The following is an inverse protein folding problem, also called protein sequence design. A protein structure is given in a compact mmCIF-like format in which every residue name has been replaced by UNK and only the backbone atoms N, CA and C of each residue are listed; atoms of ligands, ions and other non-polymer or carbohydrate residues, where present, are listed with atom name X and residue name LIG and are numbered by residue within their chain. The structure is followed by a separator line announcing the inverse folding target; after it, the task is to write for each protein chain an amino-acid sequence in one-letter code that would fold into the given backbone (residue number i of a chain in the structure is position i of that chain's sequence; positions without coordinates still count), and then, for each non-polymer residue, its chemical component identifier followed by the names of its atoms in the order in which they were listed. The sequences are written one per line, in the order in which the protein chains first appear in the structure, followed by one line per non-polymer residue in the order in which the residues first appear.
data_IF_091657825385
#
_entry.id   IF_091657825385
#
_cell.length_a   1.000
_cell.length_b   1.000
_cell.length_c   1.000
_cell.angle_alpha   90.00
_cell.angle_beta   90.00
_cell.angle_gamma   90.00
#
_symmetry.space_group_name_H-M   'P 1'
#
loop_
_entity.id
_entity.type
_entity.pdbx_description
1 polymer ?
#
# COMPACT_ATOMS: atom_id res chain seq x y z
N UNK A 1 -8.07 14.07 -27.17
CA UNK A 1 -7.16 13.13 -27.89
C UNK A 1 -7.15 11.62 -26.64
N UNK A 2 -8.25 10.89 -27.26
CA UNK A 2 -7.51 9.37 -26.84
C UNK A 2 -6.70 8.82 -26.73
N UNK A 3 -6.34 7.78 -25.77
CA UNK A 3 -4.64 7.47 -26.04
C UNK A 3 -5.12 6.38 -27.35
N UNK A 4 -3.45 6.21 -27.91
CA UNK A 4 -3.71 5.09 -29.10
C UNK A 4 -4.63 3.71 -29.33
N UNK A 5 -4.70 3.42 -30.34
CA UNK A 5 -5.32 2.15 -30.26
C UNK A 5 -4.05 1.32 -29.41
N UNK A 6 -2.76 0.93 -30.06
CA UNK A 6 -1.88 0.59 -29.51
C UNK A 6 -2.05 0.49 -27.85
N UNK A 7 -2.06 1.35 -27.95
CA UNK A 7 -2.07 1.83 -25.96
C UNK A 7 -3.42 0.96 -25.36
N UNK A 8 -4.36 1.02 -26.33
CA UNK A 8 -5.40 0.35 -25.96
C UNK A 8 -5.23 -1.37 -25.50
N UNK A 9 -4.99 -1.52 -26.28
CA UNK A 9 -4.44 -3.02 -26.87
C UNK A 9 -3.94 -3.29 -25.68
N UNK A 10 -2.43 -3.02 -25.19
CA UNK A 10 -1.55 -2.74 -24.38
C UNK A 10 -2.17 -3.27 -22.75
N UNK A 11 -2.91 -2.21 -23.05
CA UNK A 11 -3.68 -2.30 -21.33
C UNK A 11 -5.30 -3.56 -21.31
N UNK A 12 -5.87 -3.96 -22.43
CA UNK A 12 -6.51 -4.69 -22.24
C UNK A 12 -5.48 -6.33 -22.47
N UNK A 13 -4.19 -5.99 -22.81
CA UNK A 13 -3.47 -7.59 -22.79
C UNK A 13 -2.94 -7.30 -21.29
N UNK A 14 -3.01 -6.38 -21.35
CA UNK A 14 -2.38 -6.42 -19.57
C UNK A 14 -3.75 -6.93 -18.29
N UNK A 15 -5.07 -6.61 -18.57
CA UNK A 15 -6.29 -6.81 -18.23
C UNK A 15 -6.42 -8.55 -18.38
N UNK A 16 -6.37 -9.17 -19.52
CA UNK A 16 -6.46 -10.46 -19.83
C UNK A 16 -5.40 -11.13 -18.63
N UNK A 17 -4.08 -11.25 -18.65
CA UNK A 17 -3.11 -11.67 -17.69
C UNK A 17 -3.50 -11.61 -16.36
N UNK A 18 -4.20 -10.49 -15.55
CA UNK A 18 -4.64 -10.12 -14.39
C UNK A 18 -5.85 -11.03 -14.38
N UNK A 19 -6.93 -11.71 -15.50
CA UNK A 19 -8.19 -12.14 -15.46
C UNK A 19 -7.79 -13.07 -15.15
N UNK A 20 -6.56 -13.77 -16.09
CA UNK A 20 -6.10 -15.27 -15.80
C UNK A 20 -5.91 -15.66 -14.75
N UNK A 21 -4.94 -14.73 -13.85
CA UNK A 21 -4.36 -14.67 -12.11
C UNK A 21 -5.64 -15.15 -11.35
N UNK A 22 -6.65 -14.14 -11.74
CA UNK A 22 -8.23 -14.03 -10.74
C UNK A 22 -8.66 -15.01 -11.40
N UNK A 23 -8.30 -16.23 -12.23
CA UNK A 23 -9.34 -17.16 -12.12
C UNK A 23 -10.45 -17.65 -13.38
N UNK A 24 -10.53 -16.60 -14.05
CA UNK A 24 -11.00 -16.56 -15.25
C UNK A 24 -10.59 -17.32 -16.21
N UNK A 25 -11.72 -17.08 -17.40
CA UNK A 25 -11.26 -18.38 -18.17
C UNK A 25 -11.10 -17.23 -19.80
N UNK A 26 -9.51 -17.22 -19.99
CA UNK A 26 -8.94 -16.71 -20.86
C UNK A 26 -8.47 -17.08 -21.84
N UNK A 27 -9.45 -18.42 -22.69
CA UNK A 27 -8.80 -18.95 -23.54
C UNK A 27 -8.77 -18.16 -24.76
N UNK A 28 -7.80 -17.88 -26.00
CA UNK A 28 -7.95 -17.05 -27.02
C UNK A 28 -8.11 -15.51 -27.35
N UNK A 29 -8.26 -15.09 -25.98
CA UNK A 29 -8.86 -13.76 -26.27
C UNK A 29 -7.45 -12.92 -26.64
N UNK A 30 -6.21 -13.72 -26.05
CA UNK A 30 -4.78 -12.68 -26.80
C UNK A 30 -4.90 -12.80 -28.05
N UNK A 31 -5.79 -13.41 -29.42
CA UNK A 31 -6.00 -13.60 -30.49
C UNK A 31 -7.12 -12.60 -30.95
N UNK A 32 -7.82 -12.80 -30.06
CA UNK A 32 -8.95 -11.79 -30.50
C UNK A 32 -8.66 -10.51 -30.08
N UNK A 33 -7.67 -9.90 -29.18
CA UNK A 33 -7.60 -8.39 -28.75
C UNK A 33 -6.60 -8.16 -30.06
N UNK A 34 -5.70 -9.05 -30.67
CA UNK A 34 -4.76 -8.53 -31.45
C UNK A 34 -5.38 -8.44 -32.89
N UNK A 35 -6.72 -9.09 -33.08
CA UNK A 35 -7.41 -9.04 -34.52
C UNK A 35 -8.40 -8.44 -34.31
N UNK A 36 -8.84 -7.44 -33.14
CA UNK A 36 -9.55 -6.02 -33.02
C UNK A 36 -9.11 -5.02 -34.29
N UNK A 37 -10.17 -4.17 -34.53
CA UNK A 37 -9.69 -2.98 -35.88
C UNK A 37 -9.59 -2.12 -35.14
N UNK A 38 -8.66 -1.09 -35.72
CA UNK A 38 -8.84 0.09 -35.00
C UNK A 38 -9.72 1.07 -34.66
N UNK A 39 -10.47 0.59 -33.86
CA UNK A 39 -12.21 1.36 -33.21
C UNK A 39 -11.66 1.33 -31.63
N UNK A 40 -12.00 2.20 -31.93
CA UNK A 40 -12.58 2.88 -30.18
C UNK A 40 -13.66 1.77 -29.26
N UNK A 41 -14.74 1.91 -30.33
CA UNK A 41 -15.79 1.25 -29.95
C UNK A 41 -15.39 -0.56 -29.94
N UNK A 42 -15.13 -1.21 -30.85
CA UNK A 42 -14.21 -2.57 -30.92
C UNK A 42 -13.14 -2.50 -29.39
N UNK A 43 -12.51 -1.43 -29.15
CA UNK A 43 -11.30 -1.48 -28.21
C UNK A 43 -12.52 -1.90 -26.63
N UNK A 44 -13.42 -0.99 -26.43
CA UNK A 44 -14.32 -1.08 -25.21
C UNK A 44 -15.57 -2.01 -25.41
N UNK A 45 -15.48 -2.69 -26.23
CA UNK A 45 -16.42 -3.75 -26.20
C UNK A 45 -15.91 -5.07 -25.87
N UNK A 46 -14.33 -5.13 -26.19
CA UNK A 46 -13.91 -6.14 -25.73
C UNK A 46 -13.22 -6.10 -24.07
N UNK A 47 -12.91 -4.16 -23.67
CA UNK A 47 -12.67 -4.25 -22.17
C UNK A 47 -13.82 -4.47 -21.34
N UNK A 48 -15.25 -4.37 -22.10
CA UNK A 48 -16.09 -4.88 -20.86
C UNK A 48 -16.42 -5.95 -20.90
N UNK A 49 -16.34 -6.78 -22.24
CA UNK A 49 -16.20 -8.69 -22.26
C UNK A 49 -15.14 -8.76 -21.08
N UNK A 50 -13.78 -8.31 -21.03
CA UNK A 50 -12.88 -8.66 -20.03
C UNK A 50 -13.46 -8.52 -18.67
N UNK A 51 -13.93 -7.34 -18.70
CA UNK A 51 -14.35 -7.24 -17.44
C UNK A 51 -15.91 -7.93 -16.51
N UNK A 52 -16.05 -8.97 -17.79
CA UNK A 52 -17.59 -9.07 -17.44
C UNK A 52 -17.16 -11.04 -17.24
N UNK A 53 -15.99 -11.19 -17.55
CA UNK A 53 -15.53 -12.53 -18.11
C UNK A 53 -16.13 -13.52 -16.28
N UNK A 54 -16.33 -14.85 -16.71
CA UNK A 54 -16.79 -16.20 -15.71
C UNK A 54 -15.35 -16.20 -15.27
N UNK A 55 -15.67 -16.61 -13.90
CA UNK A 55 -14.87 -17.35 -13.07
C UNK A 55 -14.73 -19.31 -13.77
N UNK A 56 -13.39 -19.87 -13.44
CA UNK A 56 -13.94 -20.75 -14.11
C UNK A 56 -14.38 -21.75 -13.07
N UNK A 57 -14.85 -23.06 -13.77
CA UNK A 57 -15.96 -23.89 -12.87
C UNK A 57 -15.19 -24.42 -11.86
N UNK A 58 -13.85 -24.66 -11.39
CA UNK A 58 -12.93 -25.41 -10.63
C UNK A 58 -12.47 -24.02 -9.61
N UNK A 59 -12.71 -22.72 -9.81
CA UNK A 59 -12.10 -21.96 -8.89
C UNK A 59 -12.81 -21.86 -7.21
N UNK A 60 -12.03 -22.63 -6.25
CA UNK A 60 -11.85 -22.88 -5.06
C UNK A 60 -12.62 -21.56 -4.16
N UNK A 61 -12.10 -20.08 -4.64
CA UNK A 61 -12.11 -19.19 -3.79
C UNK A 61 -13.23 -18.16 -4.11
N UNK A 62 -13.75 -17.63 -2.85
CA UNK A 62 -14.80 -16.77 -2.88
C UNK A 62 -14.08 -15.25 -2.96
N UNK A 63 -14.20 -14.36 -3.67
CA UNK A 63 -13.79 -13.15 -3.54
C UNK A 63 -14.40 -11.90 -4.23
N UNK A 64 -15.72 -11.50 -3.14
CA UNK A 64 -16.17 -10.59 -3.41
C UNK A 64 -15.39 -8.87 -3.09
N UNK A 65 -16.53 -7.95 -3.84
CA UNK A 65 -15.77 -6.72 -4.20
C UNK A 65 -16.61 -5.55 -3.31
N UNK A 66 -17.90 -5.87 -3.12
CA UNK A 66 -18.69 -4.95 -2.28
C UNK A 66 -18.75 -5.17 -0.89
N UNK A 67 -19.03 -4.07 -0.06
CA UNK A 67 -18.79 -4.19 1.54
C UNK A 67 -19.59 -5.58 1.73
N UNK A 68 -20.95 -5.66 1.64
CA UNK A 68 -21.21 -5.99 2.37
C UNK A 68 -21.48 -8.03 2.09
N UNK A 69 -20.82 -8.05 0.82
CA UNK A 69 -20.72 -9.62 0.82
C UNK A 69 -19.29 -9.72 1.20
N UNK A 70 -18.47 -8.84 1.55
CA UNK A 70 -16.85 -8.73 1.97
C UNK A 70 -16.86 -8.83 3.24
N UNK A 71 -17.87 -8.12 4.07
CA UNK A 71 -18.59 -8.11 5.66
C UNK A 71 -18.80 -9.67 5.96
N UNK A 72 -19.70 -10.11 5.21
CA UNK A 72 -20.05 -11.62 5.40
C UNK A 72 -19.06 -12.64 4.96
N UNK A 73 -18.26 -12.16 4.25
CA UNK A 73 -17.06 -13.05 3.90
C UNK A 73 -15.91 -12.96 5.04
N UNK A 74 -15.97 -12.27 5.50
CA UNK A 74 -14.72 -11.93 6.95
C UNK A 74 -14.91 -12.59 8.46
N UNK A 75 -14.26 -12.92 8.71
CA UNK A 75 -14.53 -14.06 10.22
C UNK A 75 -15.51 -13.51 11.14
N UNK A 76 -16.54 -14.41 11.55
CA UNK A 76 -17.81 -13.90 12.27
C UNK A 76 -17.47 -14.18 13.59
N UNK A 77 -16.26 -14.28 14.00
CA UNK A 77 -15.90 -13.88 15.71
C UNK A 77 -14.90 -12.78 16.03
N UNK A 78 -14.10 -11.87 14.40
CA UNK A 78 -14.04 -11.08 14.57
C UNK A 78 -14.23 -9.52 15.68
N UNK A 79 -14.12 -8.77 16.12
CA UNK A 79 -14.05 -7.74 16.93
C UNK A 79 -14.92 -6.78 16.00
N UNK A 80 -15.68 -6.15 16.40
CA UNK A 80 -16.79 -5.16 15.57
C UNK A 80 -16.52 -3.58 15.95
N UNK A 81 -16.01 -3.76 17.49
CA UNK A 81 -15.77 -2.54 17.79
C UNK A 81 -14.32 -2.38 18.85
N UNK A 82 -13.35 -1.48 19.28
CA UNK A 82 -12.87 -1.86 20.07
C UNK A 82 -11.86 -2.55 20.58
N UNK A 83 -10.33 -3.37 20.06
CA UNK A 83 -9.89 -4.10 21.31
C UNK A 83 -9.74 -3.83 22.64
N UNK A 84 -9.82 -2.27 22.83
CA UNK A 84 -9.15 -1.79 24.30
C UNK A 84 -9.75 -0.24 24.40
N UNK A 85 -9.64 0.59 25.36
CA UNK A 85 -9.66 1.64 25.50
C UNK A 85 -7.97 2.04 25.79
N UNK A 86 -7.44 2.94 24.63
CA UNK A 86 -6.97 3.86 24.18
C UNK A 86 -6.11 4.75 24.68
N UNK A 87 -5.33 5.45 25.71
CA UNK A 87 -4.85 6.76 26.24
C UNK A 87 -4.74 7.34 24.76
N UNK A 88 -5.36 8.62 24.47
CA UNK A 88 -4.98 9.85 23.71
C UNK A 88 -3.76 9.87 23.50
N UNK A 89 -3.34 10.53 24.51
CA UNK A 89 -1.96 11.02 24.65
C UNK A 89 -0.64 9.49 23.98
N UNK A 90 -0.80 8.24 24.17
CA UNK A 90 -0.37 7.36 23.79
C UNK A 90 -0.69 7.31 22.32
N UNK A 91 -1.98 7.06 22.42
CA UNK A 91 -2.76 7.32 20.44
C UNK A 91 -1.88 8.30 19.75
N UNK A 92 -1.56 9.43 20.33
CA UNK A 92 -0.95 10.33 19.17
C UNK A 92 0.31 10.27 19.15
N UNK A 93 0.98 10.20 20.17
CA UNK A 93 2.57 9.68 20.30
C UNK A 93 2.77 8.62 19.35
N UNK A 94 2.01 7.60 19.35
CA UNK A 94 2.27 6.54 18.36
C UNK A 94 2.31 6.70 17.18
N UNK A 95 0.62 7.57 16.48
CA UNK A 95 0.61 8.09 15.77
C UNK A 95 1.74 8.92 14.94
N UNK A 96 2.16 9.96 15.30
CA UNK A 96 3.69 10.88 15.21
C UNK A 96 4.58 9.94 14.80
N UNK A 97 4.68 9.18 15.61
CA UNK A 97 5.78 7.91 15.31
C UNK A 97 5.64 6.66 14.30
N UNK A 98 4.62 6.77 14.17
CA UNK A 98 4.53 5.44 13.22
C UNK A 98 4.36 6.15 11.46
N UNK A 99 4.03 7.34 11.67
CA UNK A 99 4.18 8.35 10.60
C UNK A 99 5.55 8.71 10.10
N UNK A 100 6.59 9.37 11.44
CA UNK A 100 8.12 9.50 10.79
C UNK A 100 9.03 8.43 10.52
N UNK A 101 8.45 6.52 10.86
CA UNK A 101 9.28 5.69 10.97
C UNK A 101 8.74 5.27 9.54
N UNK A 102 7.46 5.93 8.88
CA UNK A 102 6.96 5.27 7.52
C UNK A 102 7.73 5.96 6.77
N UNK A 103 8.11 7.32 7.01
CA UNK A 103 8.63 8.56 6.14
C UNK A 103 9.99 8.11 5.92
N UNK A 104 10.78 7.40 7.19
CA UNK A 104 12.24 7.09 7.20
C UNK A 104 12.30 5.16 6.30
N UNK A 105 11.18 4.65 6.60
CA UNK A 105 11.66 3.53 5.86
C UNK A 105 11.06 3.11 4.23
N UNK A 106 10.26 4.44 3.91
CA UNK A 106 10.36 5.00 2.48
C UNK A 106 11.30 5.91 1.75
N UNK A 107 11.95 6.49 2.35
CA UNK A 107 13.31 6.88 1.76
C UNK A 107 14.22 6.27 1.80
N UNK A 108 14.42 5.23 3.08
CA UNK A 108 15.42 4.50 2.85
C UNK A 108 15.28 3.40 1.77
N UNK A 109 14.41 2.48 1.15
CA UNK A 109 13.80 1.63 0.12
C UNK A 109 13.89 2.66 -1.25
N UNK A 110 13.79 3.93 -1.47
CA UNK A 110 13.59 4.85 -2.54
C UNK A 110 14.92 4.18 -3.39
N UNK A 111 16.20 4.37 -3.46
CA UNK A 111 17.24 4.24 -4.30
C UNK A 111 17.58 2.86 -4.76
N UNK A 112 16.87 1.81 -3.80
CA UNK A 112 16.61 0.39 -4.48
C UNK A 112 15.66 0.21 -5.15
N UNK A 113 14.53 0.70 -5.53
CA UNK A 113 13.13 0.79 -6.36
C UNK A 113 13.41 0.39 -7.60
N UNK A 114 13.97 -0.63 -7.94
CA UNK A 114 14.33 -0.93 -9.24
C UNK A 114 14.30 -2.33 -9.53
N UNK A 115 13.60 -3.20 -8.54
CA UNK A 115 13.28 -4.67 -8.23
C UNK A 115 14.52 -5.22 -8.23
N UNK A 116 15.35 -4.92 -7.22
CA UNK A 116 16.50 -5.81 -7.12
C UNK A 116 15.83 -7.08 -5.86
N UNK A 117 16.75 -7.97 -6.27
CA UNK A 117 16.78 -8.87 -4.96
C UNK A 117 17.30 -9.19 -3.80
N UNK A 118 17.00 -9.54 -2.95
CA UNK A 118 17.94 -9.80 -1.81
C UNK A 118 18.98 -10.12 -2.28
N UNK A 119 19.45 -10.92 -2.73
CA UNK A 119 20.99 -11.27 -3.47
C UNK A 119 21.64 -10.01 -3.93
N UNK A 120 21.12 -9.49 -5.13
CA UNK A 120 21.93 -8.15 -5.45
C UNK A 120 22.04 -7.16 -4.64
N UNK A 121 20.48 -6.80 -3.57
CA UNK A 121 21.33 -5.84 -2.52
C UNK A 121 22.14 -6.21 -1.48
N UNK A 122 22.43 -7.41 -1.45
CA UNK A 122 23.11 -8.03 -0.32
C UNK A 122 24.97 -7.85 -0.69
N UNK A 123 24.66 -8.40 -1.99
CA UNK A 123 26.50 -8.26 -3.38
C UNK A 123 26.43 -6.44 -2.84
N UNK A 124 25.67 -5.78 -3.38
CA UNK A 124 25.69 -4.40 -3.35
C UNK A 124 26.63 -3.64 -1.79
N UNK A 125 25.59 -4.21 -0.58
CA UNK A 125 26.00 -3.95 0.76
C UNK A 125 27.36 -4.48 1.01
N UNK A 126 27.82 -5.49 0.69
CA UNK A 126 28.67 -6.27 1.30
C UNK A 126 29.99 -5.19 0.61
N UNK A 127 30.15 -5.35 -0.68
CA UNK A 127 31.18 -4.64 -1.40
C UNK A 127 31.66 -3.10 -0.77
N UNK A 128 30.33 -2.69 -0.18
CA UNK A 128 30.41 -1.36 0.49
C UNK A 128 30.74 -1.43 2.04
N UNK A 129 30.99 -2.89 2.56
CA UNK A 129 31.21 -2.92 3.87
C UNK A 129 29.96 -2.38 4.97
N UNK A 130 29.05 -2.46 4.35
CA UNK A 130 27.30 -2.16 4.88
C UNK A 130 26.60 -3.32 5.55
N UNK A 131 26.61 -4.73 5.13
CA UNK A 131 26.04 -5.71 5.47
C UNK A 131 26.13 -5.94 6.33
N UNK A 132 24.97 -6.47 7.64
CA UNK A 132 23.63 -5.51 7.39
C UNK A 132 23.18 -4.45 7.27
N UNK A 133 22.27 -3.76 6.54
CA UNK A 133 22.37 -2.36 6.26
C UNK A 133 21.19 -1.70 7.83
N UNK A 134 21.69 -1.01 8.47
CA UNK A 134 20.96 0.21 9.63
C UNK A 134 21.54 1.09 9.52
N UNK A 135 20.94 1.95 8.42
CA UNK A 135 21.36 3.14 7.94
C UNK A 135 20.81 3.35 6.54
N UNK A 136 20.76 4.43 6.22
CA UNK A 136 20.10 4.63 4.42
C UNK A 136 21.37 4.36 3.23
N UNK A 137 20.98 4.04 2.59
CA UNK A 137 22.32 3.22 1.44
C UNK A 137 22.85 4.73 0.92
N UNK A 138 24.12 4.14 1.17
CA UNK A 138 25.18 5.15 0.75
C UNK A 138 25.20 4.73 -0.52
N UNK A 139 25.95 5.65 -1.70
CA UNK A 139 26.12 5.63 -2.83
C UNK A 139 27.28 4.47 -3.54
N UNK A 140 27.78 4.21 -2.48
CA UNK A 140 29.11 3.34 -2.56
C UNK A 140 27.93 1.60 -2.95
N UNK A 141 27.41 1.57 -1.96
CA UNK A 141 26.30 0.33 -2.43
C UNK A 141 25.66 0.42 -3.60
N UNK A 142 25.12 1.43 -4.07
CA UNK A 142 24.56 1.47 -5.65
C UNK A 142 25.76 1.75 -6.78
N UNK A 143 27.02 1.00 -6.25
CA UNK A 143 28.03 0.59 -7.24
C UNK A 143 28.21 -1.05 -7.52
N UNK A 144 27.44 -1.60 -6.77
CA UNK A 144 28.03 -2.76 -6.73
C UNK A 144 26.31 -3.90 -6.83
N UNK A 145 25.36 -3.03 -7.32
CA UNK A 145 23.54 -2.99 -7.82
C UNK A 145 24.03 -3.43 -9.54
N UNK A 146 23.07 -4.31 -10.33
CA UNK A 146 22.83 -3.98 -11.55
C UNK A 146 22.15 -2.76 -11.98
N UNK A 147 21.21 -1.99 -11.19
CA UNK A 147 20.09 -0.88 -11.48
C UNK A 147 20.03 -0.41 -10.18
N UNK A 148 19.80 1.30 -10.20
CA UNK A 148 20.19 2.53 -9.12
C UNK A 148 18.17 2.51 -9.46
N UNK A 149 17.54 3.82 -9.03
CA UNK A 149 16.58 4.02 -9.07
C UNK A 149 16.94 5.70 -9.47
N UNK A 150 16.24 6.19 -10.30
CA UNK A 150 16.41 7.44 -10.48
C UNK A 150 16.91 8.87 -9.23
N UNK A 151 15.89 8.76 -8.10
CA UNK A 151 16.13 9.49 -6.97
C UNK A 151 17.42 8.95 -5.98
N UNK A 152 18.30 8.52 -7.03
CA UNK A 152 19.17 8.00 -5.98
C UNK A 152 20.34 9.11 -5.42
N UNK A 153 20.37 10.35 -6.38
CA UNK A 153 21.13 11.47 -6.57
C UNK A 153 20.63 12.49 -4.94
N UNK A 154 19.69 12.31 -4.40
CA UNK A 154 19.06 12.93 -3.34
C UNK A 154 18.34 11.92 -2.43
N UNK A 155 18.67 10.85 -2.62
CA UNK A 155 17.43 9.75 -1.60
C UNK A 155 18.77 8.60 -0.92
N UNK A 156 20.13 9.08 -1.29
CA UNK A 156 21.31 7.87 -0.84
C UNK A 156 21.84 9.16 0.56
N UNK A 157 22.53 7.91 1.45
CA UNK A 157 22.83 8.66 2.56
C UNK A 157 23.75 9.60 2.59
N UNK A 158 24.69 9.59 1.66
CA UNK A 158 25.66 10.99 1.40
C UNK A 158 24.42 12.47 0.67
N UNK A 159 23.24 12.41 0.42
CA UNK A 159 22.89 12.82 -0.38
C UNK A 159 21.46 13.48 0.01
N UNK A 160 20.43 12.88 0.97
CA UNK A 160 19.56 13.36 1.71
C UNK A 160 20.17 14.37 2.75
N UNK A 161 19.07 15.36 1.93
CA UNK A 161 19.10 16.56 3.15
C UNK A 161 17.49 17.29 3.49
N UNK A 162 16.42 16.21 3.02
CA UNK A 162 14.98 16.09 3.58
C UNK A 162 14.32 15.46 2.72
N UNK A 163 13.10 15.23 2.97
CA UNK A 163 12.18 13.96 2.95
C UNK A 163 12.14 14.22 1.64
N UNK A 164 12.10 13.46 0.39
CA UNK A 164 11.93 13.86 -1.09
C UNK A 164 10.26 13.68 -1.66
N UNK A 165 9.84 14.07 -2.71
CA UNK A 165 8.13 13.48 -2.80
C UNK A 165 8.19 12.62 -3.19
N UNK A 166 7.29 11.29 -2.96
CA UNK A 166 6.99 10.04 -3.13
C UNK A 166 5.22 9.65 -3.08
N UNK A 167 4.66 8.77 -3.71
CA UNK A 167 3.47 8.62 -3.21
C UNK A 167 2.70 8.07 -2.16
N UNK A 168 3.86 6.81 -2.09
CA UNK A 168 3.27 6.59 -0.51
C UNK A 168 3.01 7.47 0.71
N UNK A 169 4.01 8.71 0.48
CA UNK A 169 3.71 9.38 1.35
C UNK A 169 2.60 10.61 1.55
N UNK A 170 2.64 11.01 0.08
CA UNK A 170 1.70 11.54 -0.83
C UNK A 170 -0.05 11.28 -0.58
N UNK A 171 0.10 10.05 -0.63
CA UNK A 171 -1.23 9.44 -0.61
C UNK A 171 -1.58 9.18 1.29
N UNK A 172 -0.68 9.27 2.03
CA UNK A 172 -0.66 9.10 3.52
C UNK A 172 -1.27 10.30 3.50
N UNK A 173 -0.81 11.06 3.45
CA UNK A 173 -0.90 12.85 3.15
C UNK A 173 -2.24 13.31 2.92
N UNK A 174 -2.67 12.51 1.81
CA UNK A 174 -3.90 12.34 1.42
C UNK A 174 -5.56 11.96 1.91
N UNK A 175 -5.22 10.86 2.59
CA UNK A 175 -6.17 9.88 3.93
C UNK A 175 -6.07 10.94 4.97
N UNK A 176 -4.46 11.92 5.15
CA UNK A 176 -4.91 12.26 6.46
C UNK A 176 -5.83 13.63 6.23
N UNK A 177 -5.59 14.53 4.92
CA UNK A 177 -6.58 15.60 4.69
C UNK A 177 -8.18 14.66 4.29
N UNK A 178 -8.40 13.66 4.19
CA UNK A 178 -9.99 12.92 4.01
C UNK A 178 -10.82 12.80 5.15
N UNK A 179 -9.67 12.49 6.25
CA UNK A 179 -10.33 11.97 7.70
C UNK A 179 -10.37 13.60 8.58
N UNK A 180 -9.40 14.87 8.08
CA UNK A 180 -10.09 15.84 8.59
C UNK A 180 -11.20 16.19 8.22
N UNK A 181 -11.27 16.78 6.93
CA UNK A 181 -12.33 17.40 6.82
C UNK A 181 -13.77 16.08 6.77
N UNK A 182 -13.75 14.50 6.42
CA UNK A 182 -14.96 13.82 6.31
C UNK A 182 -15.16 12.97 7.47
N UNK A 183 -14.12 12.95 8.49
CA UNK A 183 -14.14 11.86 9.36
C UNK A 183 -14.14 10.49 8.63
N UNK A 184 -15.43 9.89 9.69
CA UNK A 184 -15.79 8.34 9.26
C UNK A 184 -16.56 8.42 8.08
N UNK A 185 -17.09 8.99 7.63
CA UNK A 185 -18.51 9.23 6.86
C UNK A 185 -17.37 9.54 5.41
N UNK A 186 -16.28 8.70 4.76
CA UNK A 186 -15.43 9.70 3.52
C UNK A 186 -16.38 8.45 2.59
N UNK A 187 -16.84 9.32 1.55
CA UNK A 187 -17.54 8.89 -0.06
C UNK A 187 -16.39 8.94 -0.94
N UNK A 188 -16.96 8.04 -2.03
CA UNK A 188 -16.08 8.11 -3.31
C UNK A 188 -16.07 9.26 -4.35
N UNK A 189 -16.94 10.40 -4.30
CA UNK A 189 -16.95 11.56 -4.43
C UNK A 189 -16.20 12.09 -3.37
N UNK A 190 -16.03 12.18 -2.21
CA UNK A 190 -14.58 13.17 -1.50
C UNK A 190 -13.40 12.81 -1.56
N UNK A 191 -13.32 11.56 -2.07
CA UNK A 191 -11.97 10.86 -2.65
C UNK A 191 -11.58 11.73 -4.04
N UNK A 192 -12.76 11.32 -4.50
CA UNK A 192 -12.27 12.02 -6.53
C UNK A 192 -11.89 13.66 -6.46
N UNK A 193 -12.46 14.16 -5.70
CA UNK A 193 -12.55 15.51 -5.64
C UNK A 193 -11.79 15.66 -4.59
N UNK A 194 -10.89 15.70 -3.72
CA UNK A 194 -9.81 15.66 -3.04
C UNK A 194 -8.81 15.08 -4.01
N UNK A 195 -8.47 14.24 -4.68
CA UNK A 195 -7.52 14.28 -5.60
C UNK A 195 -7.25 14.20 -6.52
N UNK A 196 -8.51 14.97 -7.42
CA UNK A 196 -8.43 15.99 -8.75
C UNK A 196 -7.36 17.51 -8.12
N UNK A 197 -8.30 17.63 -6.90
CA UNK A 197 -7.53 19.13 -5.90
C UNK A 197 -6.05 18.67 -6.00
N UNK A 198 -5.52 17.73 -5.51
CA UNK A 198 -4.34 17.53 -4.97
C UNK A 198 -2.95 16.70 -5.58
N UNK A 199 -3.39 15.69 -6.68
CA UNK A 199 -2.65 14.54 -6.93
C UNK A 199 -2.50 15.24 -8.34
N UNK A 200 -0.83 15.16 -8.89
CA UNK A 200 -0.60 15.25 -9.81
C UNK A 200 -0.81 14.06 -10.59
N UNK A 201 -1.07 13.56 -12.04
CA UNK A 201 -1.48 12.76 -12.20
C UNK A 201 0.41 12.39 -12.59
N UNK A 202 1.23 12.13 -12.67
CA UNK A 202 2.02 12.10 -12.37
C UNK A 202 3.18 11.62 -11.72
N UNK A 203 2.38 11.45 -10.53
CA UNK A 203 2.73 11.23 -8.94
C UNK A 203 1.70 9.83 -8.43
N UNK A 204 0.73 9.33 -9.58
CA UNK A 204 -0.40 8.36 -9.71
C UNK A 204 0.52 7.03 -10.25
N UNK A 205 0.01 6.12 -10.49
CA UNK A 205 0.91 4.85 -11.06
C UNK A 205 -0.58 3.88 -10.91
N UNK A 206 -0.83 3.48 -12.46
CA UNK A 206 -1.58 2.10 -12.50
C UNK A 206 -3.25 2.50 -12.39
N UNK A 207 -4.16 1.66 -11.55
CA UNK A 207 -5.37 2.40 -11.09
C UNK A 207 -5.82 3.10 -10.84
N UNK A 208 -4.91 3.91 -10.04
CA UNK A 208 -5.27 5.10 -9.46
C UNK A 208 -5.30 6.02 -10.64
N UNK A 209 -4.08 6.77 -11.71
CA UNK A 209 -4.01 7.27 -12.54
C UNK A 209 -5.05 7.21 -13.48
N UNK A 210 -5.94 6.24 -13.69
CA UNK A 210 -7.22 5.72 -14.49
C UNK A 210 -7.82 6.50 -13.73
N UNK A 211 -8.15 6.26 -12.40
CA UNK A 211 -9.14 6.92 -12.18
C UNK A 211 -8.99 8.68 -12.22
N UNK A 212 -8.06 9.19 -11.96
CA UNK A 212 -7.68 10.58 -11.76
C UNK A 212 -7.76 10.81 -13.18
N UNK A 213 -7.47 10.32 -14.39
CA UNK A 213 -7.80 10.82 -15.44
C UNK A 213 -9.32 11.06 -16.28
N UNK A 214 -9.99 9.76 -15.72
CA UNK A 214 -11.12 9.91 -16.07
C UNK A 214 -11.98 10.96 -15.47
N UNK A 215 -11.82 11.10 -14.07
CA UNK A 215 -12.52 11.87 -13.04
C UNK A 215 -12.47 13.42 -14.04
N UNK A 216 -11.25 13.45 -14.14
CA UNK A 216 -10.71 15.07 -15.07
C UNK A 216 -11.09 15.08 -15.98
N UNK A 217 -11.72 13.92 -16.86
CA UNK A 217 -12.36 14.31 -18.50
C UNK A 217 -13.65 14.47 -18.04
N UNK A 218 -14.13 13.90 -17.06
CA UNK A 218 -15.66 14.48 -16.51
C UNK A 218 -16.03 16.13 -16.12
N UNK A 219 -15.03 16.88 -16.13
CA UNK A 219 -14.72 17.87 -15.65
C UNK A 219 -14.99 18.83 -17.31
N UNK A 220 -14.54 18.31 -17.96
CA UNK A 220 -14.40 18.80 -19.70
C UNK A 220 -16.23 19.33 -19.98
N UNK A 221 -17.02 18.64 -18.95
CA UNK A 221 -18.45 19.39 -19.22
C UNK A 221 -18.69 20.35 -18.44
N UNK A 222 -19.98 21.05 -18.46
CA UNK A 222 -20.24 21.96 -16.84
C UNK A 222 -19.87 21.97 -15.84
N UNK A 223 -20.46 20.61 -14.92
CA UNK A 223 -20.28 20.05 -13.29
C UNK A 223 -19.22 18.66 -13.81
N UNK A 224 -18.67 18.12 -12.95
CA UNK A 224 -18.61 16.71 -12.56
C UNK A 224 -19.36 15.98 -12.78
N UNK A 225 -19.45 14.85 -13.94
CA UNK A 225 -20.96 13.97 -13.54
C UNK A 225 -20.46 13.21 -12.82
N UNK A 226 -21.91 12.43 -11.96
CA UNK A 226 -21.76 11.12 -10.80
C UNK A 226 -20.13 10.52 -11.06
N UNK A 227 -19.82 10.23 -10.03
CA UNK A 227 -18.34 9.56 -9.75
C UNK A 227 -18.89 7.78 -10.03
N UNK A 228 -19.70 7.18 -9.90
CA UNK A 228 -20.31 6.48 -10.63
C UNK A 228 -19.99 5.97 -12.24
N UNK A 229 -20.07 6.89 -12.80
CA UNK A 229 -19.85 6.56 -14.29
C UNK A 229 -18.03 6.19 -14.32
N UNK A 230 -17.67 7.22 -13.00
CA UNK A 230 -15.54 7.30 -13.55
C UNK A 230 -15.36 5.75 -13.33
N UNK A 231 -16.06 5.15 -11.78
CA UNK A 231 -15.98 4.15 -11.20
C UNK A 231 -16.00 2.88 -12.65
N UNK A 232 -17.14 2.78 -13.07
CA UNK A 232 -17.63 1.72 -13.82
C UNK A 232 -17.30 1.98 -15.02
N UNK A 233 -16.23 3.11 -15.56
CA UNK A 233 -15.37 2.78 -17.01
C UNK A 233 -14.13 2.50 -16.73
N UNK A 234 -13.58 2.41 -14.97
CA UNK A 234 -12.44 2.36 -14.88
C UNK A 234 -12.57 0.92 -14.85
N UNK A 235 -13.54 0.70 -14.32
CA UNK A 235 -13.73 -0.98 -13.79
C UNK A 235 -13.36 -1.90 -15.75
N UNK A 236 -13.82 -1.64 -16.43
CA UNK A 236 -13.84 -2.15 -17.70
C UNK A 236 -12.30 -2.13 -18.18
N UNK A 237 -11.78 -0.82 -17.75
CA UNK A 237 -9.89 -0.43 -18.08
C UNK A 237 -8.89 -0.92 -17.55
N UNK A 238 -9.45 -1.76 -15.93
CA UNK A 238 -8.28 -1.62 -14.63
C UNK A 238 -7.51 -2.62 -14.97
N UNK A 239 -6.31 -2.71 -15.41
CA UNK A 239 -5.17 -3.43 -15.42
C UNK A 239 -4.19 -2.91 -13.86
N UNK A 240 -3.94 -4.12 -13.39
CA UNK A 240 -3.01 -4.14 -12.10
C UNK A 240 -3.92 -3.60 -10.78
N UNK A 241 -5.34 -3.86 -10.84
CA UNK A 241 -6.27 -3.85 -9.67
C UNK A 241 -6.01 -4.81 -8.19
N UNK A 242 -5.31 -5.56 -8.56
CA UNK A 242 -4.48 -6.56 -7.51
C UNK A 242 -3.18 -6.03 -7.04
N UNK A 243 -2.79 -4.77 -7.31
CA UNK A 243 -1.24 -4.38 -7.00
C UNK A 243 -1.50 -3.54 -5.56
N UNK A 244 -0.08 -3.18 -4.92
CA UNK A 244 -0.17 -2.58 -3.62
C UNK A 244 -0.88 -1.12 -3.88
N UNK A 245 -1.36 -0.69 -5.37
CA UNK A 245 -1.34 1.24 -5.02
C UNK A 245 -2.46 1.69 -4.11
N UNK A 246 -3.47 0.62 -3.95
CA UNK A 246 -4.61 0.57 -2.56
C UNK A 246 -3.46 0.59 -1.37
N UNK A 247 -3.22 -0.01 -1.49
CA UNK A 247 -2.44 -0.85 -0.18
C UNK A 247 -1.85 0.32 0.43
N UNK A 248 -0.60 1.07 -0.01
CA UNK A 248 -0.11 2.24 0.27
C UNK A 248 -0.91 3.28 1.01
N UNK A 249 -2.15 3.26 0.51
CA UNK A 249 -2.85 4.50 1.25
C UNK A 249 -3.05 4.34 2.79
N UNK A 250 -3.37 2.99 2.76
CA UNK A 250 -4.18 2.14 4.55
C UNK A 250 -3.91 2.97 5.27
N UNK A 251 -2.69 3.62 5.79
CA UNK A 251 -1.58 3.84 6.62
C UNK A 251 -2.19 4.67 7.60
N UNK A 252 -2.81 6.12 6.91
CA UNK A 252 -3.45 7.29 7.93
C UNK A 252 -4.78 6.59 7.83
N UNK A 253 -5.60 5.42 7.75
CA UNK A 253 -6.85 4.72 8.17
C UNK A 253 -6.24 3.82 9.42
N UNK A 254 -5.28 3.46 9.59
CA UNK A 254 -4.79 2.78 10.84
C UNK A 254 -4.49 3.64 11.71
N UNK A 255 -3.54 4.55 11.51
CA UNK A 255 -2.87 5.50 12.45
C UNK A 255 -4.62 6.64 13.07
N UNK A 256 -5.65 6.86 12.11
CA UNK A 256 -6.70 7.19 12.72
C UNK A 256 -7.59 6.27 13.68
N UNK A 257 -7.19 5.16 13.68
CA UNK A 257 -7.97 3.81 14.44
C UNK A 257 -7.31 3.34 15.30
N UNK A 258 -6.76 3.51 16.49
CA UNK A 258 -6.20 2.72 17.57
C UNK A 258 -6.57 2.13 18.31
N UNK A 259 -6.30 0.58 17.86
CA UNK A 259 -6.67 -0.35 18.77
C UNK A 259 -8.10 -0.74 18.36
N UNK A 260 -8.96 0.09 17.13
CA UNK A 260 -10.15 -0.18 16.19
C UNK A 260 -10.06 -0.84 14.64
N UNK A 261 -9.50 -2.18 14.69
CA UNK A 261 -9.21 -2.71 13.58
C UNK A 261 -10.59 -2.43 12.41
N UNK A 262 -11.47 -3.23 13.16
CA UNK A 262 -12.60 -3.04 11.98
C UNK A 262 -13.53 -1.73 11.29
N UNK A 263 -13.10 -0.52 12.12
CA UNK A 263 -13.37 0.84 11.73
C UNK A 263 -11.92 1.42 10.78
N UNK A 264 -10.60 0.88 11.00
CA UNK A 264 -9.77 1.25 9.95
C UNK A 264 -9.82 0.29 8.51
N UNK A 265 -10.22 -1.11 8.86
CA UNK A 265 -10.34 -1.91 7.39
C UNK A 265 -11.55 -1.18 6.63
N UNK A 266 -12.83 -0.45 7.51
CA UNK A 266 -13.77 -0.01 6.59
C UNK A 266 -13.31 1.30 5.88
N UNK A 267 -12.57 1.97 6.45
CA UNK A 267 -12.18 2.95 5.90
C UNK A 267 -11.03 3.13 4.84
N UNK A 268 -10.23 2.04 4.87
CA UNK A 268 -9.45 1.61 4.05
C UNK A 268 -10.46 0.85 2.57
N UNK A 269 -11.56 0.14 3.11
CA UNK A 269 -12.12 -0.32 2.10
C UNK A 269 -12.99 0.46 1.43
N UNK A 270 -13.13 1.89 1.65
CA UNK A 270 -14.01 2.89 0.91
C UNK A 270 -13.18 3.43 0.10
N UNK A 271 -11.91 3.85 0.84
CA UNK A 271 -10.57 4.37 -0.12
C UNK A 271 -10.44 3.43 -1.44
N UNK A 272 -9.84 1.84 -0.68
CA UNK A 272 -9.94 1.06 -1.97
C UNK A 272 -10.23 0.86 -3.10
N UNK A 273 -11.73 0.40 -2.19
CA UNK A 273 -12.49 0.06 -3.38
C UNK A 273 -12.95 1.48 -4.70
N UNK A 274 -12.40 2.60 -4.81
CA UNK A 274 -12.64 3.48 -5.32
C UNK A 274 -11.79 3.33 -6.77
N UNK A 275 -10.26 2.19 -6.48
CA UNK A 275 -9.52 1.94 -7.70
C UNK A 275 -9.30 0.19 -7.68
N UNK A 276 -9.32 -0.17 -6.69
CA UNK A 276 -9.07 -1.52 -6.11
C UNK A 276 -10.05 -2.65 -6.46
N UNK A 277 -9.46 -4.04 -6.73
CA UNK A 277 -10.74 -5.14 -6.74
C UNK A 277 -9.82 -5.70 -5.63
N UNK A 278 -10.56 -7.35 -5.17
CA UNK A 278 -10.24 -8.14 -4.70
C UNK A 278 -8.92 -8.26 -3.97
N UNK A 279 -8.11 -8.57 -4.10
CA UNK A 279 -6.79 -8.59 -3.27
C UNK A 279 -5.99 -7.62 -3.30
N UNK A 280 -6.34 -6.45 -3.93
CA UNK A 280 -6.29 -4.79 -3.99
C UNK A 280 -6.75 -4.44 -2.63
N UNK A 281 -8.02 -4.75 -2.58
CA UNK A 281 -8.69 -4.26 -1.77
C UNK A 281 -8.70 -4.73 -0.45
N UNK A 282 -8.72 -6.14 -0.07
CA UNK A 282 -8.20 -6.89 1.06
C UNK A 282 -6.53 -6.46 1.64
N UNK A 283 -6.11 -6.51 0.95
CA UNK A 283 -4.75 -5.64 0.83
C UNK A 283 -4.39 -4.68 1.98
N UNK A 284 -5.36 -3.70 1.60
CA UNK A 284 -5.32 -1.99 1.92
C UNK A 284 -6.45 -2.48 3.38
N UNK A 285 -7.10 -3.13 3.66
CA UNK A 285 -8.17 -3.79 4.51
C UNK A 285 -7.31 -4.29 5.96
N UNK A 286 -6.55 -5.25 5.20
CA UNK A 286 -5.45 -5.75 6.64
C UNK A 286 -4.45 -5.08 6.43
N UNK A 287 -3.81 -4.14 6.21
CA UNK A 287 -2.76 -3.03 6.63
C UNK A 287 -3.23 -2.18 7.21
N UNK A 288 -4.41 -1.31 7.11
CA UNK A 288 -4.97 -0.47 7.55
C UNK A 288 -5.31 -1.43 9.60
N UNK A 289 -5.87 -2.60 9.41
CA UNK A 289 -5.97 -3.11 10.41
C UNK A 289 -4.69 -3.54 11.20
N UNK A 290 -3.92 -3.97 10.78
CA UNK A 290 -2.48 -4.67 11.16
C UNK A 290 -2.13 -3.56 11.82
N UNK A 291 -1.96 -2.05 11.31
CA UNK A 291 -1.32 -0.92 11.70
C UNK A 291 -2.47 -0.54 13.22
N UNK A 292 -3.63 -0.33 13.20
CA UNK A 292 -4.17 -0.18 14.15
C UNK A 292 -4.85 -1.38 15.05
N UNK A 293 -4.09 -2.27 15.17
CA UNK A 293 -3.99 -3.70 16.14
C UNK A 293 -2.68 -3.10 16.81
N UNK A 294 -1.40 -2.49 15.69
CA UNK A 294 0.00 -2.40 16.35
C UNK A 294 -0.23 -1.21 17.63
N UNK A 295 -1.26 -0.13 17.67
CA UNK A 295 -1.06 0.63 18.78
C UNK A 295 -1.04 -0.14 19.94
N UNK A 296 -1.91 -1.31 20.02
CA UNK A 296 -2.43 -1.75 21.62
C UNK A 296 -1.90 -3.17 21.82
N UNK A 297 -1.57 -4.11 20.71
CA UNK A 297 -1.11 -5.05 20.77
C UNK A 297 0.19 -5.69 21.13
N UNK A 298 1.07 -6.88 22.18
CA UNK A 298 2.23 -6.59 22.79
C UNK A 298 3.09 -8.04 21.88
N UNK A 299 2.12 -8.82 21.49
CA UNK A 299 2.48 -10.07 20.24
C UNK A 299 2.43 -9.38 19.00
N UNK A 300 3.17 -9.69 18.48
CA UNK A 300 3.57 -9.40 16.81
C UNK A 300 2.68 -10.65 16.36
N UNK A 301 2.54 -11.58 16.08
CA UNK A 301 1.88 -12.53 15.57
C UNK A 301 0.43 -12.06 15.68
N UNK A 302 -0.07 -11.28 17.05
CA UNK A 302 -1.44 -11.06 17.15
C UNK A 302 -2.09 -10.12 16.89
N UNK A 303 -0.93 -9.22 16.23
CA UNK A 303 -1.29 -8.07 14.90
C UNK A 303 -1.81 -8.44 13.69
N UNK A 304 -0.97 -9.60 13.18
CA UNK A 304 -1.47 -10.11 12.02
C UNK A 304 -2.64 -11.24 12.37
N UNK A 305 -2.50 -11.89 12.91
CA UNK A 305 -3.99 -12.86 12.96
C UNK A 305 -5.32 -11.91 13.22
N UNK A 306 -5.63 -10.89 14.42
CA UNK A 306 -5.95 -9.75 14.41
C UNK A 306 -6.80 -9.50 13.10
N UNK A 307 -5.75 -9.16 11.95
CA UNK A 307 -5.71 -7.96 11.00
C UNK A 307 -6.30 -9.00 9.77
N UNK A 308 -5.62 -9.94 9.77
CA UNK A 308 -6.42 -11.15 8.88
C UNK A 308 -8.28 -11.96 8.91
N UNK A 309 -8.45 -11.19 10.49
CA UNK A 309 -10.39 -11.18 10.53
C UNK A 309 -10.37 -10.71 9.83
N UNK A 310 -9.98 -9.46 9.00
CA UNK A 310 -11.22 -8.63 8.36
C UNK A 310 -10.95 -8.59 7.28
N UNK A 311 -10.63 -10.05 6.37
CA UNK A 311 -10.45 -9.80 4.68
C UNK A 311 -11.40 -11.12 4.51
N UNK A 312 -11.84 -11.54 3.42
CA UNK A 312 -12.56 -12.44 2.85
C UNK A 312 -11.89 -13.82 3.48
N UNK A 313 -12.39 -15.22 4.25
CA UNK A 313 -11.77 -16.06 5.15
C UNK A 313 -11.54 -17.12 3.81
N UNK A 314 -12.31 -17.21 3.04
CA UNK A 314 -12.16 -18.12 1.53
C UNK A 314 -11.29 -17.15 0.38
N UNK A 315 -10.26 -16.39 0.32
CA UNK A 315 -9.66 -15.98 -0.59
C UNK A 315 -8.68 -16.09 -0.64
N UNK A 316 -7.86 -16.15 -1.88
CA UNK A 316 -6.52 -16.38 -2.01
C UNK A 316 -5.86 -15.42 -1.40
N UNK A 317 -6.00 -13.84 -0.88
CA UNK A 317 -5.54 -13.51 -0.04
C UNK A 317 -5.04 -13.99 1.11
N UNK A 318 -6.43 -14.23 2.14
CA UNK A 318 -6.49 -15.10 3.46
C UNK A 318 -5.42 -16.30 3.40
N UNK A 319 -5.25 -17.35 2.58
CA UNK A 319 -4.27 -18.00 2.27
C UNK A 319 -3.20 -17.86 2.27
N UNK A 320 -2.46 -16.87 1.45
CA UNK A 320 -1.03 -15.83 1.43
C UNK A 320 -0.86 -16.22 3.07
N UNK A 321 -2.20 -14.72 3.99
CA UNK A 321 -1.52 -14.63 4.99
C UNK A 321 -1.43 -15.62 6.39
N UNK A 322 -1.80 -16.75 6.07
CA UNK A 322 -2.34 -18.20 6.67
C UNK A 322 -0.47 -18.55 6.65
N UNK A 323 -0.25 -18.76 4.96
CA UNK A 323 0.92 -19.99 4.99
C UNK A 323 1.57 -19.01 5.24
N UNK A 324 1.68 -17.50 5.27
CA UNK A 324 3.28 -16.52 5.39
C UNK A 324 2.72 -16.87 7.23
N UNK A 325 2.40 -16.35 8.15
CA UNK A 325 2.32 -16.45 9.40
C UNK A 325 2.95 -17.80 9.64
N UNK A 326 2.37 -18.84 9.06
CA UNK A 326 2.79 -20.29 9.69
C UNK A 326 4.97 -20.15 9.63
N UNK A 327 4.88 -19.57 8.10
CA UNK A 327 6.67 -20.29 7.77
C UNK A 327 7.01 -19.01 8.45
N UNK A 328 6.78 -17.70 8.40
CA UNK A 328 6.78 -16.75 9.54
C UNK A 328 7.37 -17.26 10.84
N UNK A 329 6.42 -17.58 11.51
CA UNK A 329 6.77 -18.18 12.92
C UNK A 329 7.57 -19.15 12.97
N UNK A 330 8.18 -19.79 12.01
CA UNK A 330 8.85 -21.66 11.87
C UNK A 330 10.05 -21.05 11.85
N UNK A 331 10.64 -19.67 10.91
CA UNK A 331 11.77 -19.67 10.86
C UNK A 331 12.76 -19.08 11.85
N UNK A 332 14.01 -19.69 12.30
CA UNK A 332 14.86 -19.54 12.78
C UNK A 332 15.70 -17.69 12.82
N UNK A 333 15.55 -17.50 11.46
CA UNK A 333 16.22 -15.88 11.44
C UNK A 333 15.05 -14.79 10.18
N UNK A 334 15.39 -14.18 10.30
CA UNK A 334 14.60 -13.14 8.88
C UNK A 334 15.41 -13.90 7.39
N UNK A 335 16.01 -14.37 7.27
CA UNK A 335 16.78 -14.99 5.79
C UNK A 335 15.99 -16.19 5.85
N UNK A 336 15.78 -17.16 6.98
CA UNK A 336 15.54 -18.31 7.07
C UNK A 336 13.75 -17.90 6.75
N UNK A 337 13.13 -16.91 6.87
CA UNK A 337 11.82 -16.47 6.83
C UNK A 337 11.61 -15.64 5.50
N UNK A 338 12.71 -15.29 5.04
CA UNK A 338 12.99 -14.26 3.65
C UNK A 338 12.59 -15.67 2.40
N UNK A 339 13.46 -16.86 2.29
CA UNK A 339 13.67 -18.34 2.04
C UNK A 339 12.17 -18.68 1.62
N UNK A 340 11.75 -18.95 2.70
CA UNK A 340 10.45 -19.86 3.12
C UNK A 340 9.49 -19.00 2.05
N UNK A 341 9.54 -17.66 2.23
CA UNK A 341 8.36 -16.87 1.74
C UNK A 341 8.37 -16.75 0.09
N UNK A 342 9.77 -16.60 -0.49
CA UNK A 342 10.37 -16.22 -1.57
C UNK A 342 10.14 -17.30 -2.31
N UNK A 343 10.39 -19.21 -2.06
CA UNK A 343 10.24 -19.79 -3.08
C UNK A 343 9.34 -20.19 -3.36
N UNK A 344 8.05 -19.51 -2.51
CA UNK A 344 6.66 -20.14 -2.87
C UNK A 344 6.27 -18.97 -3.65
N UNK A 345 6.54 -17.81 -3.26
CA UNK A 345 5.69 -16.46 -4.39
C UNK A 345 7.08 -15.45 -5.05
N UNK A 346 8.25 -16.04 -4.90
CA UNK A 346 8.92 -15.16 -5.86
C UNK A 346 8.47 -15.14 -7.55
N UNK A 347 7.38 -15.53 -8.10
CA UNK A 347 7.02 -15.59 -9.03
C UNK A 347 6.01 -13.82 -9.54
N UNK A 348 5.76 -13.45 -7.99
CA UNK A 348 4.90 -12.37 -7.97
C UNK A 348 6.23 -10.82 -7.44
N UNK A 349 6.79 -10.51 -8.61
CA UNK A 349 7.56 -9.27 -8.21
C UNK A 349 6.84 -7.84 -7.53
N UNK A 350 7.65 -6.92 -7.96
CA UNK A 350 7.39 -5.66 -7.53
C UNK A 350 5.75 -5.27 -7.72
N UNK A 351 5.28 -4.72 -6.19
CA UNK A 351 4.02 -4.03 -6.73
C UNK A 351 3.35 -5.07 -6.75
N UNK A 352 3.37 -6.60 -6.14
CA UNK A 352 2.42 -7.47 -6.40
C UNK A 352 2.45 -8.00 -4.96
N UNK A 353 1.15 -7.66 -3.84
CA UNK A 353 1.37 -7.57 -2.80
C UNK A 353 1.25 -8.85 -2.11
N UNK A 354 1.20 -10.04 -2.84
CA UNK A 354 1.14 -11.75 -2.49
C UNK A 354 2.76 -12.36 -1.62
N UNK A 355 3.73 -11.53 -2.27
CA UNK A 355 4.94 -11.95 -1.85
C UNK A 355 5.23 -11.28 -0.76
N UNK A 356 5.04 -9.53 -0.95
CA UNK A 356 5.27 -8.06 -0.22
C UNK A 356 4.74 -8.49 1.19
N UNK A 357 3.52 -9.06 1.54
CA UNK A 357 3.09 -9.37 2.58
C UNK A 357 3.40 -9.92 3.99
N UNK A 358 3.90 -11.19 2.68
CA UNK A 358 4.90 -12.11 3.34
C UNK A 358 6.57 -11.66 4.25
N UNK A 359 7.03 -10.76 3.04
CA UNK A 359 8.23 -10.11 3.38
C UNK A 359 7.84 -9.00 4.69
N UNK A 360 6.91 -8.54 4.66
CA UNK A 360 6.03 -7.47 5.85
C UNK A 360 6.36 -8.03 7.04
N UNK A 361 5.63 -9.52 7.03
CA UNK A 361 5.72 -10.29 8.29
C UNK A 361 6.92 -10.25 8.78
N UNK A 362 7.65 -10.83 7.82
CA UNK A 362 9.19 -11.29 8.54
C UNK A 362 9.94 -10.49 9.25
N UNK A 363 10.22 -9.20 8.33
CA UNK A 363 10.59 -7.93 8.95
C UNK A 363 9.86 -7.14 10.83
N UNK A 364 8.54 -7.51 10.50
CA UNK A 364 8.06 -7.45 11.58
C UNK A 364 8.35 -7.87 12.86
N UNK A 365 8.02 -9.56 12.61
CA UNK A 365 8.75 -10.33 13.60
C UNK A 365 10.03 -10.59 14.21
N UNK A 366 10.67 -10.25 13.22
CA UNK A 366 12.35 -9.97 13.86
C UNK A 366 12.88 -9.01 14.11
N UNK A 367 12.17 -7.91 14.43
CA UNK A 367 11.99 -6.22 14.73
C UNK A 367 12.67 -5.94 15.83
N UNK A 368 13.65 -5.22 16.48
CA UNK A 368 14.25 -5.35 17.76
C UNK A 368 13.95 -3.65 18.21
N UNK A 369 13.98 -2.90 16.75
CA UNK A 369 13.41 -1.22 17.06
C UNK A 369 12.80 -1.13 15.52
N UNK A 370 12.82 0.30 15.18
CA UNK A 370 11.95 0.58 13.91
C UNK A 370 13.30 0.29 12.96
N UNK A 371 14.54 1.32 13.35
CA UNK A 371 15.58 1.14 12.24
C UNK A 371 15.78 -0.49 11.93
N UNK A 372 15.70 -1.30 12.77
CA UNK A 372 16.07 -2.85 12.34
C UNK A 372 15.23 -3.42 11.38
N UNK A 373 13.85 -2.81 11.74
CA UNK A 373 12.86 -3.83 10.75
C UNK A 373 12.70 -2.79 9.50
N UNK A 374 12.80 -1.31 9.29
CA UNK A 374 12.72 -1.30 7.88
C UNK A 374 13.82 -1.61 7.05
N UNK A 375 15.14 -1.77 7.71
CA UNK A 375 16.05 -2.16 7.23
C UNK A 375 16.12 -3.42 6.72
N UNK A 376 15.32 -4.37 7.28
CA UNK A 376 15.32 -5.86 7.16
C UNK A 376 14.12 -6.03 5.94
N UNK A 377 13.24 -4.75 6.00
CA UNK A 377 12.11 -4.94 5.01
C UNK A 377 12.51 -4.46 3.40
N UNK A 378 13.89 -3.71 3.52
CA UNK A 378 14.29 -3.25 2.57
C UNK A 378 15.38 -3.85 1.69
N UNK A 379 15.76 -4.95 2.39
CA UNK A 379 17.45 -5.60 2.19
C UNK A 379 16.36 -6.83 1.55
N UNK A 380 14.94 -6.90 2.27
CA UNK A 380 14.51 -8.50 0.89
C UNK A 380 14.19 -8.13 -0.53
N UNK A 381 14.30 -6.85 -1.02
CA UNK A 381 14.29 -6.37 -2.19
C UNK A 381 12.59 -6.27 -2.54
N UNK A 382 12.56 -6.24 -3.77
CA UNK A 382 10.83 -6.26 -4.23
C UNK A 382 10.32 -4.82 -4.33
N UNK A 383 9.85 -4.59 -3.53
CA UNK A 383 8.56 -3.48 -3.46
C UNK A 383 9.46 -2.23 -2.36
N UNK A 384 10.57 -1.94 -2.75
CA UNK A 384 11.17 -1.57 -0.98
C UNK A 384 11.24 0.02 -0.38
N UNK A 385 10.80 0.84 -1.32
CA UNK A 385 10.10 2.09 -0.51
C UNK A 385 8.62 1.44 0.02
N UNK A 386 7.67 1.48 -0.52
CA UNK A 386 6.40 1.08 -0.50
C UNK A 386 6.30 0.29 1.21
N UNK A 387 6.73 -0.98 0.81
CA UNK A 387 6.62 -1.64 2.01
C UNK A 387 7.54 -1.08 3.11
N UNK A 388 8.93 -0.73 2.98
CA UNK A 388 9.49 -0.36 3.74
C UNK A 388 8.64 1.13 4.26
N UNK A 389 7.56 1.62 4.03
CA UNK A 389 6.96 2.64 4.29
C UNK A 389 5.72 1.89 5.65
N UNK A 390 5.60 1.06 4.73
CA UNK A 390 4.58 0.50 6.01
C UNK A 390 4.94 -0.78 6.80
N UNK A 391 5.95 -1.02 6.48
CA UNK A 391 7.03 -1.71 7.65
C UNK A 391 7.21 -0.59 8.50
N UNK A 392 7.66 0.78 8.34
CA UNK A 392 7.69 1.72 9.21
C UNK A 392 6.89 2.24 9.94
N UNK A 393 5.14 1.95 9.40
CA UNK A 393 4.26 2.26 10.23
C UNK A 393 3.68 1.30 11.18
N UNK A 394 3.61 -0.03 10.73
CA UNK A 394 3.17 -0.58 12.05
C UNK A 394 4.49 -1.18 13.12
N UNK A 395 5.83 -0.77 12.57
CA UNK A 395 6.70 -0.68 13.85
C UNK A 395 6.53 0.41 14.89
N UNK A 396 6.28 1.81 13.89
CA UNK A 396 6.49 2.80 14.06
C UNK A 396 5.24 2.80 15.68
N UNK A 397 4.12 2.31 14.93
CA UNK A 397 2.95 2.29 16.42
C UNK A 397 3.18 1.23 17.32
N UNK A 398 3.59 -0.08 16.55
CA UNK A 398 4.63 -0.85 17.76
C UNK A 398 5.20 -0.20 18.69
N UNK A 399 6.46 -0.06 18.52
CA UNK A 399 7.35 0.39 19.41
C UNK A 399 7.32 1.88 20.38
N UNK A 400 6.56 2.82 19.04
CA UNK A 400 6.09 3.99 19.68
C UNK A 400 7.53 4.77 20.01
N UNK A 401 7.18 6.22 20.19
CA UNK A 401 8.54 7.02 20.35
C UNK A 401 9.81 6.42 20.59
N UNK A 402 9.75 5.77 21.74
CA UNK A 402 11.37 4.89 22.06
C UNK A 402 11.92 4.12 21.09
N UNK A 403 10.98 3.57 20.30
CA UNK A 403 11.70 2.49 18.90
C UNK A 403 12.01 2.92 17.87
N UNK A 404 12.25 4.43 17.65
CA UNK A 404 12.81 4.90 16.20
C UNK A 404 13.76 6.07 16.98
N UNK A 405 15.06 5.77 16.30
CA UNK A 405 16.53 6.59 16.71
C UNK A 405 16.23 7.76 15.84
N UNK A 406 16.66 8.86 16.76
CA UNK A 406 17.24 10.31 15.77
C UNK A 406 17.98 10.44 15.22
N UNK A 407 18.57 9.34 14.53
CA UNK A 407 19.54 9.59 13.31
C UNK A 407 19.15 9.16 12.07
N UNK A 408 17.78 8.37 11.92
CA UNK A 408 16.48 8.51 11.26
C UNK A 408 16.27 9.56 10.23
N UNK A 409 15.82 10.34 11.47
CA UNK A 409 15.33 11.70 11.05
C UNK A 409 16.64 12.99 10.86
N UNK A 410 17.81 13.03 11.38
CA UNK A 410 18.27 13.74 11.34
C UNK A 410 18.74 14.37 9.62
N UNK A 411 19.11 13.94 9.19
CA UNK A 411 19.65 13.84 7.38
C UNK A 411 18.36 14.52 6.65
N UNK A 412 17.22 14.72 7.52
CA UNK A 412 16.34 15.47 6.73
C UNK A 412 16.13 17.01 6.93
N UNK A 413 16.88 17.46 8.24
CA UNK A 413 17.07 19.02 8.74
C UNK A 413 15.09 19.50 9.00
N UNK A 414 14.47 18.54 9.34
CA UNK A 414 13.22 18.71 9.56
C UNK A 414 12.47 19.15 8.35
N UNK A 415 12.87 18.22 7.47
CA UNK A 415 11.98 19.43 5.79
C UNK A 415 11.50 18.32 5.17
N UNK A 416 10.52 18.50 5.24
CA UNK A 416 9.45 17.68 3.70
C UNK A 416 9.10 18.28 2.46
N UNK A 417 9.05 17.50 1.48
CA UNK A 417 8.98 17.61 0.15
C UNK A 417 7.92 16.87 -0.13
N UNK A 418 6.53 17.07 -0.41
CA UNK A 418 5.51 16.97 -1.28
C UNK A 418 4.93 17.25 -2.43
N UNK A 419 3.99 16.99 -3.36
CA UNK A 419 3.52 16.89 -3.84
C UNK A 419 1.46 17.82 -4.01
N UNK A 420 1.48 16.83 -2.63
CA UNK A 420 -0.09 17.10 -2.47
C UNK A 420 -0.12 18.69 -2.83
N UNK A 421 -1.27 19.57 -3.37
CA UNK A 421 -1.08 20.67 -4.10
C UNK A 421 -1.65 21.71 -3.07
N UNK A 422 -2.59 21.38 -2.23
CA UNK A 422 -2.91 22.29 -1.30
C UNK A 422 -2.41 22.40 0.39
N UNK A 423 -0.93 20.92 0.16
CA UNK A 423 -0.57 20.99 1.40
C UNK A 423 0.44 21.62 1.22
N UNK A 424 0.57 22.99 2.00
CA UNK A 424 2.26 23.96 2.02
C UNK A 424 2.72 23.82 3.24
N UNK A 425 2.51 22.72 4.28
CA UNK A 425 3.58 22.38 5.31
C UNK A 425 5.20 21.71 4.86
N UNK A 426 5.62 22.18 5.28
CA UNK A 426 7.30 21.84 4.73
C UNK A 426 8.46 21.07 6.08
N UNK A 427 7.95 21.84 7.03
CA UNK A 427 8.12 21.17 8.28
C UNK A 427 7.63 19.87 8.62
N UNK A 428 8.72 18.93 9.07
CA UNK A 428 8.24 17.47 9.05
C UNK A 428 7.56 17.40 10.17
N UNK A 429 8.08 17.47 11.40
CA UNK A 429 7.73 17.89 12.64
C UNK A 429 6.13 18.46 12.82
N UNK A 430 5.96 19.33 11.85
CA UNK A 430 4.18 20.40 11.63
C UNK A 430 3.54 18.75 11.44
N UNK A 431 4.19 18.54 10.37
CA UNK A 431 2.94 17.62 9.67
C UNK A 431 2.67 16.22 10.20
N UNK A 432 3.79 16.14 11.23
CA UNK A 432 3.44 14.97 12.05
C UNK A 432 2.67 14.80 12.94
N UNK A 433 3.05 16.21 13.76
CA UNK A 433 1.75 16.58 14.63
C UNK A 433 0.65 16.56 14.28
N UNK A 434 0.48 16.86 12.95
CA UNK A 434 -1.13 16.98 12.40
C UNK A 434 -1.33 15.47 12.32
N UNK A 435 -0.60 14.37 11.80
CA UNK A 435 -1.06 13.24 11.56
C UNK A 435 -1.03 12.09 12.69
N UNK A 436 -0.55 12.98 14.06
CA UNK A 436 -1.13 12.64 15.15
C UNK A 436 -2.19 12.95 15.98
N UNK A 437 -2.81 14.10 15.37
CA UNK A 437 -4.65 14.09 15.91
C UNK A 437 -5.32 12.94 15.13
N UNK A 438 -4.80 12.53 13.99
CA UNK A 438 -5.96 11.75 13.15
C UNK A 438 -6.59 10.83 14.68
N UNK A 439 -6.11 10.06 15.41
CA UNK A 439 -6.83 9.38 16.54
C UNK A 439 -8.09 10.08 17.14
N UNK A 440 -7.66 11.43 17.33
CA UNK A 440 -8.80 12.70 17.99
C UNK A 440 -9.75 13.24 17.11
N UNK A 441 -9.69 12.52 16.03
CA UNK A 441 -10.43 12.88 14.98
C UNK A 441 -12.03 11.82 14.29
N UNK A 442 -11.37 10.58 15.15
CA UNK A 442 -12.57 9.56 14.97
C UNK A 442 -12.74 9.17 15.84
N UNK A 443 -11.90 9.04 17.49
CA UNK A 443 -12.06 8.52 18.47
C UNK A 443 -13.25 9.81 19.37
N UNK A 444 -14.36 9.27 19.72
CA UNK A 444 -15.01 11.05 20.71
C UNK A 444 -14.91 11.12 21.71
N UNK A 445 -14.62 12.44 22.13
CA UNK A 445 -13.91 12.83 23.06
C UNK A 445 -14.47 12.45 24.39
N UNK A 446 -15.70 12.22 24.45
CA UNK A 446 -16.14 10.96 25.85
C UNK A 446 -15.70 9.49 25.61
N UNK A 447 -14.68 9.36 24.94
CA UNK A 447 -14.41 7.95 25.15
C UNK A 447 -12.58 8.33 24.96
N UNK A 448 -12.43 9.10 25.18
CA UNK A 448 -10.94 9.52 25.38
C UNK A 448 -10.37 9.82 26.66
#
# INVERSE_FOLDING_TARGET
MLPTYSKCRDILLATLKDKAEQGHNVQGLDKEIEALPDSYDALQTMARKLSELPLKADWAYQEPNDWASIDAACDPARAKDRLCVVDPMIASNKAKTAFLSSVCGCILGKPLEVQLTLDEIRKGATAAGVWPLNHYVPVSLLDGTPRRHVSWPETTLDNITHVVPDDDINYTLMGMLLIEEFGTELTHNDIAKTWMKNLPTGFCFGPERRVLVKAALSTLGKNMGPVEETVDWVKEWNAGEEKCGALIRADAYGYACPGHPALAAQLAYRDASFTHQRTGIYGTMFVAAAIACAFVESDRRRIFEIALQYVPQQSRFAEVIRYSLEQVWQASDWLDGYDRIHVKYMRYGHCMIVQEIGLLMNAVRFAKDVGDGISMQVMQGADTDSFGATCGSILGAYFGPAGLGQHWLKPFNNTIHNTVATLHEQDLDRLANRVAELPAKILPVDTL
#
